data_IF_635038989896
#
_entry.id   IF_635038989896
#
_cell.length_a   1.000
_cell.length_b   1.000
_cell.length_c   1.000
_cell.angle_alpha   90.00
_cell.angle_beta   90.00
_cell.angle_gamma   90.00
#
_symmetry.space_group_name_H-M   'P 1'
#
loop_
_entity.id
_entity.type
_entity.pdbx_description
1 polymer ?
#
# COMPACT_ATOMS: atom_id res chain seq x y z
N UNK A 1 13.82 6.85 -14.82
CA UNK A 1 13.26 6.18 -13.00
C UNK A 1 13.15 4.43 -14.11
N UNK A 2 14.41 3.53 -13.36
CA UNK A 2 14.56 2.39 -14.11
C UNK A 2 13.83 1.11 -13.05
N UNK A 3 12.68 0.86 -13.71
CA UNK A 3 12.50 -0.77 -13.35
C UNK A 3 12.74 -2.03 -13.84
N UNK A 4 13.41 -2.39 -13.46
CA UNK A 4 14.34 -3.49 -13.19
C UNK A 4 13.44 -4.81 -12.44
N UNK A 5 12.01 -5.48 -13.77
CA UNK A 5 10.85 -5.95 -13.03
C UNK A 5 11.08 -7.19 -12.36
N UNK A 6 12.51 -7.66 -11.74
CA UNK A 6 12.39 -8.68 -10.76
C UNK A 6 13.07 -8.56 -10.01
N UNK A 7 13.54 -7.05 -9.27
CA UNK A 7 14.08 -7.06 -7.90
C UNK A 7 13.29 -6.43 -7.18
N UNK A 8 13.98 -5.76 -5.81
CA UNK A 8 13.14 -6.11 -4.71
C UNK A 8 13.41 -4.49 -4.61
N UNK A 9 12.20 -4.08 -4.53
CA UNK A 9 11.99 -2.11 -4.64
C UNK A 9 12.48 -1.45 -3.84
N UNK A 10 13.52 -0.53 -4.33
CA UNK A 10 14.81 0.04 -3.33
C UNK A 10 13.93 1.49 -4.02
N UNK A 11 14.07 2.70 -2.93
CA UNK A 11 14.13 4.25 -3.38
C UNK A 11 15.43 4.53 -3.47
N UNK A 12 15.67 5.44 -4.20
CA UNK A 12 17.47 6.13 -4.09
C UNK A 12 17.31 7.32 -3.75
N UNK A 13 17.94 8.29 -3.98
CA UNK A 13 18.63 9.73 -3.26
C UNK A 13 19.48 9.73 -3.66
N UNK A 14 19.96 10.95 -4.36
CA UNK A 14 21.55 11.56 -4.62
C UNK A 14 21.50 12.32 -3.98
N UNK A 15 22.64 12.61 -2.72
CA UNK A 15 22.80 14.01 -1.72
C UNK A 15 23.38 14.94 -2.48
N UNK A 16 22.60 15.71 -2.29
CA UNK A 16 22.79 17.23 -3.16
C UNK A 16 23.54 18.10 -1.90
N UNK A 17 24.58 19.35 -2.32
CA UNK A 17 25.32 19.95 -1.53
C UNK A 17 24.35 20.29 -0.31
N UNK A 18 23.82 20.93 -0.60
CA UNK A 18 22.81 21.68 0.61
C UNK A 18 21.97 20.46 1.35
N UNK A 19 22.18 19.34 1.34
CA UNK A 19 21.58 18.22 1.91
C UNK A 19 23.25 16.96 2.78
N UNK A 20 23.81 18.43 2.81
CA UNK A 20 25.38 17.38 2.96
C UNK A 20 25.59 17.70 4.33
N UNK A 21 26.14 16.50 5.07
CA UNK A 21 26.45 16.57 6.42
C UNK A 21 25.17 15.83 7.12
N UNK A 22 23.77 16.16 6.70
CA UNK A 22 23.15 15.35 7.30
C UNK A 22 22.66 14.19 7.91
N UNK A 23 22.32 13.31 8.37
CA UNK A 23 21.86 12.15 8.46
C UNK A 23 20.91 11.47 8.19
N UNK A 24 21.51 10.34 8.06
CA UNK A 24 20.89 9.30 7.04
C UNK A 24 19.55 9.26 7.58
N UNK A 25 18.96 9.16 9.03
CA UNK A 25 17.87 9.37 9.35
C UNK A 25 16.80 10.30 9.10
N UNK A 26 17.29 11.83 8.49
CA UNK A 26 16.71 12.95 8.81
C UNK A 26 16.65 12.55 6.84
N UNK A 27 17.57 12.01 6.33
CA UNK A 27 17.44 11.66 4.64
C UNK A 27 16.30 11.12 4.38
N UNK A 28 15.98 10.06 5.21
CA UNK A 28 14.92 8.97 4.92
C UNK A 28 13.27 9.55 5.34
N UNK A 29 13.49 9.98 6.42
CA UNK A 29 12.07 10.97 6.96
C UNK A 29 12.18 12.70 6.07
N UNK A 30 12.75 13.14 5.72
CA UNK A 30 12.30 14.23 5.07
C UNK A 30 12.01 14.22 3.38
N UNK A 31 13.00 13.56 2.83
CA UNK A 31 13.59 13.55 1.36
C UNK A 31 12.64 12.57 0.40
N UNK A 32 13.00 11.17 1.34
CA UNK A 32 11.83 10.31 1.32
C UNK A 32 10.70 9.47 1.77
N UNK A 33 10.30 10.57 2.96
CA UNK A 33 8.88 10.36 3.50
C UNK A 33 9.07 9.22 4.18
N UNK A 34 10.37 8.54 4.91
CA UNK A 34 10.10 7.33 5.33
C UNK A 34 8.92 7.37 7.00
N UNK A 35 8.20 6.30 6.92
CA UNK A 35 7.76 6.46 8.57
C UNK A 35 8.88 5.94 9.46
N UNK A 36 9.49 6.02 11.06
CA UNK A 36 9.58 5.61 11.97
C UNK A 36 9.28 4.03 12.03
N UNK A 37 8.18 3.58 11.57
CA UNK A 37 7.85 2.28 11.14
C UNK A 37 8.73 1.59 10.17
N UNK A 38 8.69 2.54 8.82
CA UNK A 38 9.71 1.23 7.87
C UNK A 38 10.66 1.39 8.09
N UNK A 39 11.61 2.75 9.02
CA UNK A 39 12.91 2.59 9.18
C UNK A 39 13.02 1.45 10.37
N UNK A 40 12.73 1.70 11.24
CA UNK A 40 12.72 0.53 12.32
C UNK A 40 12.51 -1.11 11.96
N UNK A 41 11.85 -1.46 10.20
CA UNK A 41 11.46 -2.51 10.13
C UNK A 41 13.10 -2.53 9.36
N UNK A 42 13.53 -1.61 8.55
CA UNK A 42 15.00 -1.93 7.75
C UNK A 42 15.98 -1.94 7.99
N UNK A 43 16.46 -0.94 9.14
CA UNK A 43 17.42 -0.26 9.28
C UNK A 43 18.43 -1.66 9.89
N UNK A 44 18.06 -2.88 10.22
CA UNK A 44 18.82 -4.10 10.84
C UNK A 44 18.99 -5.42 10.02
N UNK A 45 18.18 -5.17 8.09
CA UNK A 45 18.76 -5.74 7.32
C UNK A 45 20.26 -5.40 6.83
N UNK A 46 20.64 -6.21 6.29
CA UNK A 46 21.71 -6.75 5.46
C UNK A 46 21.96 -5.04 4.47
N UNK A 47 20.88 -5.26 3.62
CA UNK A 47 20.62 -4.51 2.48
C UNK A 47 19.54 -3.80 2.68
N UNK A 48 18.86 -2.89 4.00
CA UNK A 48 18.02 -2.17 4.41
C UNK A 48 18.47 -0.93 4.11
N UNK A 49 19.23 -0.40 4.50
CA UNK A 49 19.65 0.99 4.08
C UNK A 49 21.80 0.89 3.53
N UNK A 50 21.46 1.44 2.11
CA UNK A 50 23.09 1.66 1.86
C UNK A 50 23.29 3.06 1.40
N UNK A 51 24.32 3.30 1.52
CA UNK A 51 25.26 4.66 0.69
C UNK A 51 26.06 4.38 0.08
N UNK A 52 25.89 4.44 -1.26
CA UNK A 52 27.14 4.02 -2.48
C UNK A 52 27.26 2.89 -2.17
N UNK A 53 26.13 1.98 -1.94
CA UNK A 53 26.28 0.18 -1.73
C UNK A 53 26.78 -0.40 -0.36
N UNK A 54 27.38 0.69 0.07
CA UNK A 54 27.61 -0.05 1.19
C UNK A 54 26.29 0.36 2.57
N UNK A 55 26.59 -0.67 3.72
CA UNK A 55 25.24 -1.02 4.27
C UNK A 55 25.60 0.33 5.89
N UNK A 56 24.73 1.04 5.98
CA UNK A 56 24.92 2.32 6.90
C UNK A 56 23.93 2.04 8.05
N UNK A 57 24.46 2.43 9.16
CA UNK A 57 23.27 3.04 10.60
C UNK A 57 22.51 3.91 9.51
N UNK A 58 21.67 4.44 10.92
CA UNK A 58 20.64 5.99 10.87
C UNK A 58 21.39 6.64 11.14
N UNK A 59 22.23 6.95 11.82
CA UNK A 59 23.14 7.84 12.47
C UNK A 59 24.50 8.67 12.03
N UNK A 60 24.61 7.37 10.69
CA UNK A 60 25.65 8.28 9.45
C UNK A 60 25.19 9.16 8.95
N UNK A 61 26.29 10.48 8.59
CA UNK A 61 25.99 11.25 8.18
C UNK A 61 26.62 11.23 6.12
N UNK A 62 25.87 12.05 5.71
CA UNK A 62 25.65 11.51 4.31
C UNK A 62 26.91 12.68 3.88
N UNK A 63 27.22 12.54 2.75
CA UNK A 63 28.32 13.45 2.13
C UNK A 63 27.70 14.01 0.80
N UNK A 64 27.89 15.21 0.09
CA UNK A 64 27.29 15.79 -1.30
C UNK A 64 27.78 14.73 -2.64
N UNK A 65 26.92 14.06 -3.27
CA UNK A 65 27.18 13.21 -4.30
C UNK A 65 27.26 12.08 -3.81
N UNK A 66 27.22 11.43 -2.65
CA UNK A 66 26.69 9.97 -1.94
C UNK A 66 25.27 9.56 -2.85
N UNK A 67 24.82 8.42 -2.82
CA UNK A 67 24.20 8.12 -3.70
C UNK A 67 23.31 6.91 -2.10
N UNK A 68 22.30 7.64 -1.51
CA UNK A 68 21.36 6.80 -0.18
C UNK A 68 20.23 5.90 -1.38
N UNK A 69 20.52 4.88 -0.88
CA UNK A 69 19.43 3.57 -1.30
C UNK A 69 18.72 2.77 -0.10
N UNK A 70 17.40 2.77 -0.41
CA UNK A 70 17.07 1.76 0.76
C UNK A 70 15.71 0.96 0.37
N UNK A 71 15.83 -0.24 0.92
CA UNK A 71 14.76 -1.01 0.59
C UNK A 71 13.21 -0.82 1.26
N UNK A 72 12.40 -0.59 0.34
CA UNK A 72 10.71 -0.21 0.78
C UNK A 72 10.18 -2.04 0.57
N UNK A 73 10.52 -2.85 -0.38
CA UNK A 73 9.49 -3.96 -0.57
C UNK A 73 9.72 -4.35 0.72
N UNK A 74 8.76 -5.62 1.12
CA UNK A 74 8.36 -6.31 1.95
C UNK A 74 9.60 -7.80 2.40
N UNK A 75 10.69 -7.87 2.96
CA UNK A 75 11.59 -8.83 3.11
C UNK A 75 11.10 -10.21 3.02
N UNK A 76 10.04 -10.39 3.49
CA UNK A 76 9.24 -11.56 4.38
C UNK A 76 7.93 -10.91 3.79
N UNK A 77 6.99 -12.39 4.13
CA UNK A 77 5.79 -12.09 3.82
C UNK A 77 4.87 -12.36 5.13
N UNK A 78 4.55 -11.89 5.78
CA UNK A 78 4.01 -11.69 7.34
C UNK A 78 2.54 -11.86 6.93
N UNK A 79 1.57 -11.39 5.94
CA UNK A 79 0.24 -11.48 6.22
C UNK A 79 -0.41 -12.74 6.06
N UNK A 80 -0.03 -13.39 6.28
CA UNK A 80 -0.33 -14.97 6.49
C UNK A 80 -1.50 -15.56 5.16
N UNK A 81 -1.67 -14.62 4.68
CA UNK A 81 -2.82 -14.87 3.28
C UNK A 81 -1.82 -15.99 2.02
N UNK A 82 -2.87 -17.26 2.20
CA UNK A 82 -2.35 -18.13 1.64
C UNK A 82 -2.86 -18.20 -0.33
N UNK A 83 -1.52 -18.18 -0.95
CA UNK A 83 -2.46 -17.71 -2.22
C UNK A 83 -3.10 -18.17 -3.03
N UNK A 84 -3.93 -18.58 -3.44
CA UNK A 84 -4.78 -19.20 -4.32
C UNK A 84 -5.35 -18.37 -5.72
N UNK A 85 -5.04 -19.06 -6.76
CA UNK A 85 -5.20 -18.33 -7.84
C UNK A 85 -6.92 -18.37 -8.29
N UNK A 86 -7.39 -17.36 -8.77
CA UNK A 86 -8.65 -16.70 -8.98
C UNK A 86 -8.78 -15.61 -9.86
N UNK A 87 -10.19 -15.17 -10.10
CA UNK A 87 -10.15 -13.65 -11.15
C UNK A 87 -9.64 -12.60 -10.55
N UNK A 88 -8.69 -12.03 -11.21
CA UNK A 88 -8.34 -10.68 -10.93
C UNK A 88 -8.61 -10.24 -12.11
N UNK A 89 -9.49 -8.34 -11.97
CA UNK A 89 -9.54 -7.68 -13.08
C UNK A 89 -8.65 -6.26 -12.47
N UNK A 90 -7.47 -6.56 -12.92
CA UNK A 90 -6.48 -5.63 -12.89
C UNK A 90 -6.54 -4.36 -13.90
N UNK A 91 -6.83 -2.85 -13.34
CA UNK A 91 -6.83 -1.67 -14.16
C UNK A 91 -5.60 -1.24 -14.64
N UNK A 92 -4.90 -1.03 -13.44
CA UNK A 92 -3.58 -0.30 -13.30
C UNK A 92 -2.30 -0.91 -12.62
N UNK A 93 -1.19 -0.84 -13.05
CA UNK A 93 -0.32 -1.50 -11.72
C UNK A 93 1.09 -1.00 -12.46
N UNK A 94 1.55 -0.14 -11.15
CA UNK A 94 3.20 0.23 -11.49
C UNK A 94 4.22 -1.04 -10.06
N UNK A 95 5.41 -0.17 -10.09
CA UNK A 95 6.58 -0.23 -8.82
C UNK A 95 5.76 -0.28 -7.77
N UNK A 96 4.84 0.51 -7.55
CA UNK A 96 4.46 1.15 -6.02
C UNK A 96 2.68 0.58 -5.26
N UNK A 97 1.90 0.59 -6.56
CA UNK A 97 0.55 0.00 -6.62
C UNK A 97 0.29 -0.59 -7.66
N UNK A 98 -1.18 -1.28 -7.11
CA UNK A 98 -2.29 -1.89 -7.79
C UNK A 98 -3.07 -1.25 -7.92
N UNK A 99 -4.06 -1.18 -8.85
CA UNK A 99 -5.85 -0.41 -9.17
C UNK A 99 -6.84 -2.04 -9.33
N UNK A 100 -7.31 -2.89 -9.09
CA UNK A 100 -8.23 -3.48 -9.75
C UNK A 100 -9.18 -3.24 -9.39
N UNK A 101 -10.41 -4.19 -10.51
CA UNK A 101 -11.81 -3.71 -10.42
C UNK A 101 -12.72 -4.84 -9.31
N UNK A 102 -13.14 -4.72 -7.91
CA UNK A 102 -13.09 -5.87 -7.51
C UNK A 102 -15.22 -6.01 -7.96
N UNK A 103 -15.32 -7.32 -8.06
CA UNK A 103 -16.54 -8.11 -8.40
C UNK A 103 -17.31 -8.20 -7.20
N UNK A 104 -18.94 -7.86 -7.49
CA UNK A 104 -19.56 -8.33 -6.17
C UNK A 104 -19.49 -9.99 -5.77
N UNK A 105 -19.81 -9.42 -4.46
CA UNK A 105 -19.51 -11.08 -3.61
C UNK A 105 -18.53 -11.37 -3.14
N UNK A 106 -17.40 -10.70 -3.63
CA UNK A 106 -16.14 -11.56 -3.10
C UNK A 106 -15.72 -10.61 -2.26
N UNK A 107 -14.99 -11.06 -1.04
CA UNK A 107 -14.30 -10.47 0.20
C UNK A 107 -12.81 -9.88 -0.20
N UNK A 108 -12.33 -9.34 0.60
CA UNK A 108 -11.25 -7.87 0.37
C UNK A 108 -10.07 -9.48 1.32
N UNK A 109 -10.39 -9.71 2.41
CA UNK A 109 -9.68 -10.20 3.49
C UNK A 109 -9.97 -11.56 4.02
N UNK A 110 -9.12 -12.47 3.72
CA UNK A 110 -9.55 -14.23 4.30
C UNK A 110 -10.25 -13.42 5.90
N UNK A 111 -10.91 -14.18 6.06
CA UNK A 111 -12.41 -14.20 7.58
C UNK A 111 -12.57 -15.31 7.67
N UNK A 112 -13.98 -16.13 9.06
CA UNK A 112 -14.61 -16.78 9.36
C UNK A 112 -15.05 -17.21 7.88
N UNK A 113 -15.22 -18.58 7.21
CA UNK A 113 -15.78 -19.60 6.17
C UNK A 113 -15.22 -19.06 4.88
N UNK A 114 -14.36 -18.06 4.92
CA UNK A 114 -13.81 -17.19 3.47
C UNK A 114 -11.92 -17.67 3.62
N UNK A 115 -11.53 -18.22 3.50
CA UNK A 115 -9.85 -18.59 3.69
C UNK A 115 -9.18 -18.57 2.61
N UNK A 116 -9.58 -19.09 1.57
CA UNK A 116 -9.31 -19.19 0.15
C UNK A 116 -10.13 -18.76 -1.13
N UNK A 117 -10.94 -17.71 -1.14
CA UNK A 117 -11.90 -17.35 -2.14
C UNK A 117 -11.93 -15.31 -2.28
N UNK A 118 -10.81 -14.78 -1.31
CA UNK A 118 -10.82 -13.86 -1.42
C UNK A 118 -9.61 -13.20 -2.15
N UNK A 119 -9.74 -11.44 -2.32
CA UNK A 119 -8.98 -10.35 -3.41
C UNK A 119 -7.49 -11.02 -2.69
N UNK A 120 -7.63 -10.71 -1.35
CA UNK A 120 -6.08 -11.32 -0.50
C UNK A 120 -5.36 -12.60 -1.44
N UNK A 121 -5.77 -13.70 -1.31
CA UNK A 121 -5.64 -14.96 -2.30
C UNK A 121 -5.58 -15.07 -3.29
N UNK A 122 -5.83 -14.36 -4.16
CA UNK A 122 -5.94 -14.27 -5.49
C UNK A 122 -5.01 -13.50 -6.08
N UNK A 123 -4.77 -12.17 -5.20
CA UNK A 123 -3.71 -11.41 -5.34
C UNK A 123 -2.20 -11.90 -5.12
N UNK A 124 -2.22 -12.70 -3.71
CA UNK A 124 -1.03 -13.20 -3.29
C UNK A 124 -0.78 -14.34 -4.55
N UNK A 125 -1.21 -14.95 -5.20
CA UNK A 125 -1.24 -15.61 -6.26
C UNK A 125 -0.88 -15.65 -6.99
N UNK A 126 -1.07 -14.19 -7.73
CA UNK A 126 -0.83 -13.42 -8.91
C UNK A 126 0.73 -12.75 -8.52
N UNK A 127 1.09 -12.24 -7.37
CA UNK A 127 2.03 -11.83 -7.14
C UNK A 127 3.41 -12.96 -7.37
N UNK A 128 2.85 -14.33 -7.03
CA UNK A 128 3.76 -15.46 -6.74
C UNK A 128 3.87 -15.91 -8.18
N UNK A 129 3.44 -16.28 -9.27
CA UNK A 129 3.41 -15.81 -10.32
C UNK A 129 4.12 -14.77 -11.22
N UNK A 130 3.74 -13.79 -10.91
CA UNK A 130 4.63 -12.77 -11.56
C UNK A 130 5.89 -12.78 -11.47
N UNK A 131 6.36 -13.34 -10.04
CA UNK A 131 7.25 -12.99 -9.38
C UNK A 131 7.87 -11.91 -8.47
N UNK A 132 6.85 -10.84 -8.20
CA UNK A 132 6.42 -9.79 -7.87
C UNK A 132 6.88 -10.01 -5.70
N UNK A 133 7.86 -9.58 -5.19
CA UNK A 133 7.96 -9.54 -3.69
C UNK A 133 7.24 -8.61 -3.05
N UNK A 134 6.39 -8.66 -3.09
CA UNK A 134 5.06 -7.82 -2.11
C UNK A 134 3.87 -8.90 -1.20
N UNK A 135 3.53 -8.12 -0.20
CA UNK A 135 2.29 -8.79 0.65
C UNK A 135 1.29 -8.23 0.51
N UNK A 136 0.52 -8.84 0.98
CA UNK A 136 -0.84 -8.18 0.74
C UNK A 136 -1.50 -7.04 1.63
N UNK A 137 -0.95 -5.21 0.97
CA UNK A 137 -1.60 -4.06 1.35
C UNK A 137 -2.57 -3.32 1.05
N UNK A 138 -3.12 -3.58 1.06
CA UNK A 138 -4.87 -2.98 0.21
C UNK A 138 -4.99 -1.78 1.49
N UNK A 139 -5.17 -0.61 0.53
CA UNK A 139 -5.32 0.80 1.06
C UNK A 139 -6.60 1.05 1.67
N UNK A 140 -7.57 0.10 1.20
CA UNK A 140 -8.77 0.40 1.66
C UNK A 140 -9.09 -1.15 1.28
N UNK A 141 -10.71 -0.90 1.57
CA UNK A 141 -11.78 -2.09 1.22
C UNK A 141 -12.88 -1.56 0.71
N UNK A 142 -13.25 -2.37 0.28
CA UNK A 142 -15.14 -2.94 -0.35
C UNK A 142 -15.43 -3.81 0.43
N UNK A 143 -17.16 -3.57 0.77
CA UNK A 143 -17.87 -4.83 1.40
C UNK A 143 -18.01 -5.61 0.62
N UNK A 144 -18.16 -7.06 0.78
CA UNK A 144 -18.64 -8.07 -0.13
C UNK A 144 -19.79 -8.03 -0.92
N UNK A 145 -20.48 -7.45 -1.04
CA UNK A 145 -21.69 -7.06 -2.02
C UNK A 145 -21.27 -5.73 -2.55
N UNK A 146 -20.36 -5.29 -2.56
CA UNK A 146 -20.02 -3.87 -2.88
C UNK A 146 -19.10 -3.99 -3.93
N UNK A 147 -19.18 -3.54 -5.47
CA UNK A 147 -18.43 -3.98 -6.29
C UNK A 147 -17.50 -2.36 -6.55
N UNK A 148 -16.38 -2.39 -7.59
CA UNK A 148 -15.57 -1.13 -7.88
C UNK A 148 -14.25 -1.28 -7.65
N UNK A 149 -13.95 -0.01 -8.25
CA UNK A 149 -11.93 0.73 -7.73
C UNK A 149 -11.62 -0.11 -6.23
N UNK A 150 -10.41 -0.49 -6.36
CA UNK A 150 -9.91 -1.05 -4.83
C UNK A 150 -8.17 -0.64 -5.18
N UNK A 151 -7.55 0.19 -4.24
CA UNK A 151 -6.11 0.04 -4.73
C UNK A 151 -5.63 -0.68 -3.58
N UNK A 152 -4.27 -0.96 -4.05
CA UNK A 152 -3.21 -1.97 -3.21
C UNK A 152 -1.84 -1.79 -3.69
N UNK A 153 -1.22 -1.44 -2.55
CA UNK A 153 0.03 -1.03 -2.29
C UNK A 153 0.88 -2.33 -2.32
N UNK A 154 2.12 -2.32 -3.25
CA UNK A 154 3.10 -3.53 -3.31
C UNK A 154 4.06 -3.48 -2.13
N UNK A 155 3.69 -2.52 -1.15
CA UNK A 155 4.88 -2.24 -0.10
C UNK A 155 4.11 -1.70 0.95
N UNK A 156 4.90 -1.50 2.38
CA UNK A 156 4.31 -0.71 3.47
C UNK A 156 4.79 0.67 3.60
N UNK A 157 5.48 1.41 2.80
CA UNK A 157 6.18 2.44 2.50
C UNK A 157 4.72 3.41 1.83
N UNK A 158 4.45 2.93 0.51
CA UNK A 158 3.23 2.91 -0.39
C UNK A 158 2.26 2.63 -0.14
N UNK A 159 1.71 1.99 0.98
CA UNK A 159 0.29 1.65 1.50
C UNK A 159 0.12 2.85 2.68
N UNK A 160 1.67 3.59 3.35
CA UNK A 160 1.51 4.52 4.27
C UNK A 160 1.19 5.69 3.29
N UNK A 161 1.71 6.13 2.77
CA UNK A 161 1.90 7.26 1.70
C UNK A 161 0.38 7.30 1.18
N UNK A 162 -0.78 6.10 0.44
CA UNK A 162 -1.63 6.35 -0.02
C UNK A 162 -2.56 6.36 1.20
N UNK A 163 -2.62 5.77 2.09
CA UNK A 163 -3.59 5.39 3.36
C UNK A 163 -3.69 7.49 3.81
N UNK A 164 -2.79 8.00 4.00
CA UNK A 164 -2.74 9.79 4.38
C UNK A 164 -3.09 9.95 3.09
N UNK A 165 -3.32 9.74 1.78
CA UNK A 165 -4.23 10.35 1.07
C UNK A 165 -6.02 10.11 1.24
N UNK A 166 -6.16 9.03 1.62
CA UNK A 166 -7.57 8.54 1.64
C UNK A 166 -8.83 9.91 2.78
N UNK A 167 -8.18 10.58 3.15
CA UNK A 167 -8.18 12.12 4.31
C UNK A 167 -8.40 13.19 3.74
N UNK A 168 -8.18 13.23 2.37
CA UNK A 168 -7.73 14.55 1.55
C UNK A 168 -8.40 14.71 0.27
N UNK A 169 -8.24 15.68 -0.35
CA UNK A 169 -8.61 16.20 -1.53
C UNK A 169 -8.20 15.40 -2.48
N UNK A 170 -7.16 14.79 -2.59
CA UNK A 170 -6.20 13.87 -3.43
C UNK A 170 -6.97 12.38 -3.78
N UNK A 171 -7.79 12.30 -2.75
CA UNK A 171 -8.13 10.70 -2.63
C UNK A 171 -9.77 10.86 -2.19
N UNK A 172 -10.11 10.71 -3.98
CA UNK A 172 -12.22 10.49 -3.75
C UNK A 172 -12.21 9.40 -3.96
N UNK A 173 -13.45 9.54 -3.35
CA UNK A 173 -14.77 7.71 -3.39
C UNK A 173 -15.98 8.30 -3.73
N UNK A 174 -15.77 7.72 -4.84
CA UNK A 174 -17.52 8.09 -5.27
C UNK A 174 -18.31 6.97 -5.66
N UNK A 175 -19.64 6.53 -5.28
CA UNK A 175 -20.40 5.40 -5.43
C UNK A 175 -21.50 5.46 -6.04
N UNK A 176 -22.02 4.78 -6.86
CA UNK A 176 -23.42 4.83 -7.20
C UNK A 176 -24.19 3.73 -6.15
N UNK A 177 -25.69 3.96 -5.61
CA UNK A 177 -26.28 3.35 -5.07
C UNK A 177 -27.97 3.05 -5.77
N UNK A 178 -28.37 2.03 -6.17
CA UNK A 178 -29.85 2.12 -6.42
C UNK A 178 -30.92 1.96 -4.65
N UNK A 179 -31.33 2.43 -4.37
CA UNK A 179 -32.33 2.89 -3.35
C UNK A 179 -33.70 2.15 -3.70
N UNK A 180 -34.23 1.93 -2.30
CA UNK A 180 -35.30 1.76 -2.44
C UNK A 180 -36.67 3.40 -1.93
N UNK A 181 -37.51 3.45 -2.31
CA UNK A 181 -37.76 5.08 -2.20
C UNK A 181 -37.02 5.66 -3.20
N UNK A 182 -37.35 7.41 -2.85
CA UNK A 182 -36.59 8.02 -3.50
C UNK A 182 -36.48 9.52 -2.21
N UNK A 183 -35.06 10.34 -2.16
CA UNK A 183 -34.87 11.45 -1.68
C UNK A 183 -36.08 12.03 -2.04
N UNK A 184 -36.56 13.04 -0.70
CA UNK A 184 -37.49 14.20 -1.33
C UNK A 184 -37.18 15.34 -2.13
N UNK A 185 -35.58 15.81 -2.18
CA UNK A 185 -34.99 16.33 -3.37
C UNK A 185 -34.06 15.98 -4.49
N UNK A 186 -34.12 15.99 -5.52
CA UNK A 186 -33.17 15.84 -6.98
C UNK A 186 -31.72 15.53 -5.87
N UNK A 187 -31.17 16.76 -5.00
CA UNK A 187 -30.06 16.70 -4.48
C UNK A 187 -29.92 17.26 -3.15
N UNK A 188 -29.01 16.73 -1.88
CA UNK A 188 -29.23 17.15 -0.95
C UNK A 188 -27.75 16.62 -0.42
N UNK A 189 -27.30 16.39 0.70
CA UNK A 189 -26.43 16.36 1.25
C UNK A 189 -27.12 15.92 2.74
N UNK A 190 -27.12 14.41 2.82
CA UNK A 190 -26.88 13.75 4.22
C UNK A 190 -25.31 13.82 5.43
N UNK A 191 -25.57 14.84 6.28
CA UNK A 191 -24.21 14.89 7.38
C UNK A 191 -24.87 14.40 8.69
N UNK A 192 -25.06 12.73 8.21
CA UNK A 192 -25.26 12.64 10.15
C UNK A 192 -24.01 11.18 10.79
N UNK A 193 -24.53 11.36 11.94
CA UNK A 193 -23.12 10.58 12.53
C UNK A 193 -23.82 9.12 11.94
N UNK A 194 -23.32 7.92 11.41
CA UNK A 194 -23.32 6.72 11.38
C UNK A 194 -23.30 5.76 12.03
N UNK A 195 -24.01 4.83 13.11
CA UNK A 195 -24.39 4.23 14.03
C UNK A 195 -24.86 2.90 14.01
N UNK A 196 -25.02 1.94 15.09
CA UNK A 196 -25.58 0.85 14.70
C UNK A 196 -27.17 1.00 15.30
N UNK A 197 -27.69 0.07 14.43
CA UNK A 197 -29.38 0.18 15.21
C UNK A 197 -29.38 -0.61 16.14
N UNK A 198 -30.22 -0.46 17.32
CA UNK A 198 -30.47 -1.10 18.36
C UNK A 198 -31.37 -2.52 18.02
N UNK A 199 -30.28 -3.77 18.28
CA UNK A 199 -30.70 -5.06 17.76
C UNK A 199 -30.02 -5.44 16.27
N UNK A 200 -29.09 -4.86 15.96
CA UNK A 200 -28.25 -5.09 14.37
C UNK A 200 -26.90 -5.96 15.07
N UNK A 201 -26.69 -6.65 14.28
CA UNK A 201 -25.80 -7.80 14.74
C UNK A 201 -24.36 -7.13 13.30
N UNK A 202 -24.74 -6.15 12.13
CA UNK A 202 -24.19 -6.00 11.57
C UNK A 202 -23.40 -4.67 12.22
#
# INVERSE_FOLDING_TARGET
MGNDGKGVRRLTLRVEEDRAGQKVDTLLRKELGLSGTVIRRIKWLPEGILLDGERVFTSRRAEAGQVLSVLVADPELRSGVTPVPGPLDIVYEDGDMLVLHKAPGVLVHPGAGHLSDTIGNFLMAYYRDQGIQADFHPVHRLDKGTSGLMVVAKHPHAQERLKRQLHTAAFRRVYLAVCLGGPQAEEGVVDAPIGMAEGSIV
#
